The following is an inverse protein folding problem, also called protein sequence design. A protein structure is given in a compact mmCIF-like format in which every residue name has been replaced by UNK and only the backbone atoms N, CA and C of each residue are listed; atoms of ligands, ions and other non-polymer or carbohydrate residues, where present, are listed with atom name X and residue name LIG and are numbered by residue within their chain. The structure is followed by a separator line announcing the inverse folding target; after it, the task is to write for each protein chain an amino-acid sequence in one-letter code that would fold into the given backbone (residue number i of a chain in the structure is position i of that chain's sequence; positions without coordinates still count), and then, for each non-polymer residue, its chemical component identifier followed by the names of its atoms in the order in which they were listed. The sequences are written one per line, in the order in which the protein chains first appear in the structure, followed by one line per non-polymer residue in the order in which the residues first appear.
data_IF_323951241050
#
_entry.id   IF_323951241050
#
_cell.length_a   1.000
_cell.length_b   1.000
_cell.length_c   1.000
_cell.angle_alpha   90.00
_cell.angle_beta   90.00
_cell.angle_gamma   90.00
#
_symmetry.space_group_name_H-M   'P 1'
#
loop_
_entity.id
_entity.type
_entity.pdbx_description
1 polymer ?
#
# COMPACT_ATOMS: atom_id res chain seq x y z
N UNK A 1 -17.44 -5.43 11.60
CA UNK A 1 -17.68 -6.47 12.51
C UNK A 1 -16.44 -7.29 12.43
N UNK A 2 -16.31 -7.39 14.54
CA UNK A 2 -14.97 -7.97 15.20
C UNK A 2 -15.20 -9.77 15.57
N UNK A 3 -15.22 -10.34 14.80
CA UNK A 3 -15.22 -12.13 15.20
C UNK A 3 -14.00 -12.15 16.57
N UNK A 4 -14.80 -13.00 17.53
CA UNK A 4 -13.58 -13.68 18.37
C UNK A 4 -13.72 -15.07 18.07
N UNK A 5 -12.55 -16.17 17.51
CA UNK A 5 -12.18 -17.51 17.38
C UNK A 5 -11.23 -18.18 18.26
N UNK A 6 -12.03 -19.34 18.61
CA UNK A 6 -11.11 -20.42 18.83
C UNK A 6 -11.58 -21.98 18.66
N UNK A 7 -9.83 -22.80 18.49
CA UNK A 7 -10.19 -23.57 17.86
C UNK A 7 -9.01 -24.84 18.62
N UNK A 8 -9.23 -25.65 19.02
CA UNK A 8 -8.99 -27.08 20.00
C UNK A 8 -8.49 -28.57 18.53
N UNK A 9 -7.62 -29.14 19.11
CA UNK A 9 -6.75 -30.13 18.28
C UNK A 9 -7.58 -31.05 18.24
N UNK A 10 -8.54 -31.64 19.26
CA UNK A 10 -9.67 -32.31 18.95
C UNK A 10 -11.16 -31.91 19.49
N UNK A 11 -12.10 -32.70 19.23
CA UNK A 11 -13.42 -32.87 19.65
C UNK A 11 -13.41 -33.13 21.03
N UNK A 12 -14.45 -32.08 21.36
CA UNK A 12 -14.79 -31.97 22.94
C UNK A 12 -15.30 -33.47 23.51
N UNK A 13 -14.77 -34.32 24.03
CA UNK A 13 -15.54 -35.54 24.57
C UNK A 13 -16.90 -35.32 25.77
N UNK A 14 -17.40 -34.02 26.11
CA UNK A 14 -18.34 -33.36 26.44
C UNK A 14 -18.61 -32.22 26.25
N UNK A 15 -19.73 -31.44 27.43
CA UNK A 15 -20.51 -30.31 26.68
C UNK A 15 -19.07 -29.01 26.65
N UNK A 16 -18.05 -29.38 27.17
CA UNK A 16 -17.50 -28.08 27.42
C UNK A 16 -16.25 -28.30 26.23
N UNK A 17 -15.84 -27.11 25.95
CA UNK A 17 -14.61 -27.51 24.71
C UNK A 17 -13.06 -27.54 25.83
N UNK A 18 -12.07 -28.20 25.16
CA UNK A 18 -10.77 -27.88 26.17
C UNK A 18 -10.32 -26.48 25.96
N UNK A 19 -9.48 -26.22 26.80
CA UNK A 19 -8.48 -25.38 26.79
C UNK A 19 -7.67 -25.50 25.65
N UNK A 20 -7.85 -24.26 24.62
CA UNK A 20 -7.26 -24.22 23.46
C UNK A 20 -6.30 -23.06 23.37
N UNK A 21 -5.17 -22.85 24.56
CA UNK A 21 -4.42 -22.36 24.60
C UNK A 21 -4.33 -21.27 24.34
N UNK A 22 -2.78 -20.23 24.10
CA UNK A 22 -2.98 -18.53 23.62
C UNK A 22 -2.91 -18.82 22.25
N UNK A 23 -2.12 -19.45 21.47
CA UNK A 23 -1.95 -19.14 19.82
C UNK A 23 -3.38 -20.15 19.09
N UNK A 24 -4.24 -20.86 19.60
CA UNK A 24 -5.70 -21.14 18.74
C UNK A 24 -6.83 -20.40 19.27
N UNK A 25 -6.75 -18.87 19.52
CA UNK A 25 -7.73 -18.18 19.62
C UNK A 25 -7.26 -16.48 19.52
N UNK A 26 -8.39 -15.66 18.88
CA UNK A 26 -8.05 -14.61 18.85
C UNK A 26 -9.21 -13.49 18.80
N UNK A 27 -8.75 -12.62 17.98
CA UNK A 27 -10.17 -11.63 17.06
C UNK A 27 -9.50 -11.47 15.96
N UNK A 28 -10.38 -11.07 14.68
CA UNK A 28 -10.48 -10.93 12.98
C UNK A 28 -11.52 -9.97 13.12
N UNK A 29 -10.61 -8.80 12.93
CA UNK A 29 -11.65 -7.52 11.95
C UNK A 29 -12.24 -8.24 10.72
N UNK A 30 -13.81 -7.85 10.59
CA UNK A 30 -13.99 -8.80 9.18
C UNK A 30 -15.13 -8.04 8.27
N UNK A 31 -15.64 -7.56 7.36
CA UNK A 31 -16.78 -7.33 6.78
C UNK A 31 -17.44 -8.23 6.42
N UNK A 32 -18.40 -8.50 7.02
CA UNK A 32 -19.66 -9.72 7.02
C UNK A 32 -20.54 -9.49 5.37
N UNK A 33 -20.46 -8.22 5.12
CA UNK A 33 -21.32 -7.35 3.97
C UNK A 33 -20.43 -6.76 2.69
N UNK A 34 -18.99 -7.57 2.83
CA UNK A 34 -18.72 -7.20 1.62
C UNK A 34 -19.12 -7.14 0.44
N UNK A 35 -19.46 -6.62 -0.70
CA UNK A 35 -20.22 -7.08 -1.94
C UNK A 35 -18.79 -8.17 -2.42
N UNK A 36 -19.07 -9.20 -3.27
CA UNK A 36 -18.60 -9.70 -3.93
C UNK A 36 -17.96 -8.80 -5.22
N UNK A 37 -16.30 -8.65 -4.88
CA UNK A 37 -15.84 -7.29 -6.16
C UNK A 37 -15.72 -7.88 -7.56
N UNK A 38 -16.08 -7.26 -7.96
CA UNK A 38 -15.58 -7.79 -10.31
C UNK A 38 -14.35 -8.10 -10.03
N UNK A 39 -14.50 -9.63 -10.95
CA UNK A 39 -12.59 -9.63 -11.46
C UNK A 39 -12.32 -8.82 -12.58
N UNK A 40 -10.74 -8.02 -12.44
CA UNK A 40 -10.53 -7.41 -13.28
C UNK A 40 -9.96 -8.39 -14.73
N UNK A 41 -10.49 -7.93 -15.49
CA UNK A 41 -10.93 -8.73 -16.79
C UNK A 41 -9.65 -9.34 -17.20
N UNK A 42 -9.67 -10.30 -17.96
CA UNK A 42 -8.42 -11.02 -18.35
C UNK A 42 -8.36 -10.11 -19.82
N UNK A 43 -7.78 -9.08 -19.74
CA UNK A 43 -7.24 -8.28 -21.14
C UNK A 43 -5.93 -8.07 -21.21
N UNK A 44 -5.73 -8.79 -22.47
CA UNK A 44 -3.96 -7.89 -23.12
C UNK A 44 -3.77 -6.47 -22.95
N UNK A 45 -4.22 -6.06 -23.00
CA UNK A 45 -4.38 -3.98 -22.92
C UNK A 45 -3.78 -3.94 -22.01
N UNK A 46 -4.42 -4.79 -20.67
CA UNK A 46 -3.99 -4.11 -18.90
C UNK A 46 -2.70 -4.25 -18.79
N UNK A 47 -1.73 -3.57 -18.65
CA UNK A 47 -0.77 -3.37 -17.98
C UNK A 47 -0.24 -3.20 -16.31
N UNK A 48 1.08 -4.12 -16.22
CA UNK A 48 1.00 -3.94 -14.51
C UNK A 48 2.08 -2.56 -14.53
N UNK A 49 2.04 -1.96 -13.43
CA UNK A 49 2.82 -1.05 -12.92
C UNK A 49 3.34 -1.02 -11.77
N UNK A 50 4.43 -1.06 -11.26
CA UNK A 50 5.00 -1.40 -10.16
C UNK A 50 5.68 -0.12 -10.10
N UNK A 51 5.38 0.65 -8.67
CA UNK A 51 6.03 1.59 -7.93
C UNK A 51 6.44 1.35 -6.80
N UNK A 52 8.04 1.90 -7.09
CA UNK A 52 8.68 1.01 -5.65
C UNK A 52 9.82 1.52 -5.48
N UNK A 53 10.61 2.18 -4.36
CA UNK A 53 11.88 2.36 -4.18
C UNK A 53 12.10 1.13 -2.93
N UNK A 54 13.68 1.23 -2.70
CA UNK A 54 13.83 0.58 -1.75
C UNK A 54 14.84 1.52 -0.76
N UNK A 55 14.55 1.16 0.52
CA UNK A 55 15.28 2.51 1.01
C UNK A 55 15.21 1.93 2.74
N UNK A 56 16.31 3.00 3.69
CA UNK A 56 16.57 2.12 4.96
C UNK A 56 15.47 3.21 5.95
N UNK A 57 14.87 2.42 6.85
CA UNK A 57 14.05 2.89 7.58
C UNK A 57 15.03 3.77 8.64
N UNK A 58 14.77 5.28 9.19
CA UNK A 58 15.52 5.55 9.80
C UNK A 58 15.25 5.34 11.39
N UNK A 59 15.98 5.53 12.22
CA UNK A 59 16.13 5.03 13.92
C UNK A 59 15.01 6.27 14.52
N UNK A 60 13.32 6.37 13.97
CA UNK A 60 12.63 7.55 14.90
C UNK A 60 11.30 7.09 14.94
N UNK A 61 10.47 7.55 15.80
CA UNK A 61 9.25 6.73 15.98
C UNK A 61 8.12 6.75 14.63
N UNK A 62 7.98 7.67 13.69
CA UNK A 62 7.33 7.59 12.76
C UNK A 62 8.10 8.29 11.44
N UNK A 63 8.02 7.15 10.27
CA UNK A 63 8.49 7.68 8.83
C UNK A 63 7.75 8.06 8.25
N UNK A 64 7.56 8.87 7.34
CA UNK A 64 7.41 9.70 6.09
C UNK A 64 8.44 9.61 4.99
N UNK A 65 8.37 8.85 4.13
CA UNK A 65 9.04 8.37 2.79
C UNK A 65 8.42 8.99 1.85
N UNK A 66 9.01 9.91 1.16
CA UNK A 66 8.90 10.20 -0.38
C UNK A 66 9.24 10.36 -1.45
N UNK A 67 9.60 9.41 -2.99
CA UNK A 67 10.17 9.48 -3.61
C UNK A 67 9.16 9.62 -5.09
N UNK A 68 10.01 9.82 -5.80
CA UNK A 68 9.28 10.53 -7.38
C UNK A 68 9.88 9.66 -8.35
N UNK A 69 8.89 9.27 -9.12
CA UNK A 69 8.82 8.40 -10.12
C UNK A 69 8.18 8.64 -11.24
N UNK A 70 8.40 8.54 -12.51
CA UNK A 70 8.59 8.61 -13.90
C UNK A 70 6.96 7.86 -13.96
N UNK A 71 5.91 8.56 -14.51
CA UNK A 71 5.02 7.40 -15.08
C UNK A 71 5.29 6.65 -16.37
N UNK A 72 5.01 5.42 -16.85
CA UNK A 72 4.74 5.16 -18.38
C UNK A 72 4.40 5.84 -19.24
N UNK A 73 5.28 6.03 -20.16
CA UNK A 73 4.63 6.34 -21.33
C UNK A 73 3.63 6.09 -21.75
N UNK A 74 2.33 6.67 -22.00
CA UNK A 74 0.92 6.37 -22.72
C UNK A 74 0.78 7.37 -23.96
N UNK A 75 0.46 6.74 -25.24
CA UNK A 75 0.38 7.76 -25.76
C UNK A 75 -1.33 8.21 -25.83
N UNK A 76 -2.30 7.39 -25.20
CA UNK A 76 -3.63 7.56 -24.62
C UNK A 76 -4.10 7.93 -23.15
N UNK A 77 -4.85 8.63 -23.25
CA UNK A 77 -5.39 8.78 -21.52
C UNK A 77 -5.76 6.73 -21.17
N UNK A 78 -5.08 6.67 -20.15
CA UNK A 78 -5.72 5.39 -19.63
C UNK A 78 -6.62 5.29 -18.59
N UNK A 79 -7.00 4.31 -17.52
CA UNK A 79 -7.74 4.17 -16.53
C UNK A 79 -6.57 3.28 -15.66
N UNK A 80 -6.48 3.47 -14.35
CA UNK A 80 -6.50 2.70 -13.09
C UNK A 80 -8.05 1.74 -12.64
N UNK A 81 -7.47 0.54 -13.16
CA UNK A 81 -9.53 -0.23 -12.79
C UNK A 81 -8.42 -1.31 -11.84
N UNK A 82 -7.21 -1.38 -11.17
CA UNK A 82 -6.98 -1.82 -9.86
C UNK A 82 -5.61 -1.57 -9.36
N UNK A 83 -5.25 -1.65 -8.28
CA UNK A 83 -4.30 -1.88 -7.39
C UNK A 83 -3.90 -2.91 -6.34
N UNK A 84 -2.63 -3.08 -5.62
CA UNK A 84 -1.76 -3.74 -4.75
C UNK A 84 -0.97 -3.27 -4.31
N UNK A 85 -0.50 -3.49 -3.00
CA UNK A 85 0.29 -2.66 -2.52
C UNK A 85 1.28 -3.61 -2.41
N UNK A 86 2.99 -3.04 -2.80
CA UNK A 86 3.97 -3.71 -3.25
C UNK A 86 4.80 -3.53 -2.01
N UNK A 87 5.35 -4.52 -1.44
CA UNK A 87 5.86 -4.60 -0.18
C UNK A 87 6.80 -5.67 0.05
N UNK A 88 8.08 -5.84 0.44
CA UNK A 88 9.18 -6.57 0.11
C UNK A 88 8.99 -7.73 1.45
N UNK A 89 8.66 -8.95 1.34
CA UNK A 89 8.52 -9.88 1.99
C UNK A 89 9.57 -9.85 3.63
N UNK A 90 8.49 -9.91 4.40
CA UNK A 90 9.28 -9.37 6.34
C UNK A 90 9.29 -8.08 6.56
N UNK A 91 9.18 -7.69 5.62
CA UNK A 91 8.83 -5.81 6.03
C UNK A 91 7.51 -5.63 6.31
N UNK A 92 5.96 -6.01 6.26
CA UNK A 92 4.86 -5.84 6.51
C UNK A 92 4.24 -4.86 7.59
N UNK A 93 4.87 -5.53 8.42
CA UNK A 93 4.43 -5.02 9.78
C UNK A 93 5.50 -3.66 9.95
N UNK A 94 6.35 -2.70 8.99
CA UNK A 94 7.11 -1.39 8.88
C UNK A 94 5.77 -0.68 7.85
N UNK A 95 4.91 -1.12 7.30
CA UNK A 95 4.30 0.14 6.10
C UNK A 95 2.81 0.18 6.87
N UNK A 96 2.35 1.12 7.56
CA UNK A 96 1.14 1.32 7.51
C UNK A 96 0.32 2.02 6.48
N UNK A 97 0.50 2.82 5.80
CA UNK A 97 0.37 3.45 4.58
C UNK A 97 0.73 3.27 3.51
N UNK A 98 0.35 3.55 2.45
CA UNK A 98 0.94 3.73 0.57
C UNK A 98 0.01 4.71 0.36
N UNK A 99 0.45 6.02 -0.30
CA UNK A 99 0.31 7.09 -1.20
C UNK A 99 1.03 6.74 -2.53
N UNK A 100 0.01 6.97 -3.50
CA UNK A 100 0.63 7.60 -4.70
C UNK A 100 -0.02 9.20 -5.36
N UNK A 101 0.29 10.22 -5.88
CA UNK A 101 -0.20 11.31 -6.16
C UNK A 101 0.32 11.50 -7.30
N UNK A 102 -0.49 11.98 -7.68
CA UNK A 102 0.11 12.35 -9.66
C UNK A 102 0.84 14.16 -8.86
N UNK A 103 1.36 14.47 -9.89
CA UNK A 103 2.40 15.58 -10.37
C UNK A 103 1.34 17.06 -11.22
N UNK A 104 1.42 18.10 -11.00
CA UNK A 104 0.99 19.32 -11.98
C UNK A 104 2.03 19.66 -11.99
N UNK A 105 3.30 19.50 -12.89
CA UNK A 105 4.09 20.00 -13.27
C UNK A 105 4.33 20.85 -14.55
N UNK A 106 4.61 22.02 -14.12
CA UNK A 106 4.81 23.12 -15.13
C UNK A 106 6.38 22.72 -15.94
N UNK A 107 6.10 23.12 -17.54
CA UNK A 107 7.35 22.86 -18.42
C UNK A 107 8.89 23.15 -17.85
N UNK A 108 8.52 24.28 -17.05
CA UNK A 108 10.29 24.82 -16.44
C UNK A 108 10.74 23.89 -15.37
N UNK A 109 9.71 22.92 -14.64
CA UNK A 109 10.36 22.47 -13.63
C UNK A 109 10.44 20.91 -13.99
N UNK A 110 10.12 20.78 -15.26
CA UNK A 110 10.29 18.78 -16.29
C UNK A 110 11.30 18.58 -15.58
N UNK A 111 12.63 19.64 -15.82
CA UNK A 111 14.15 18.77 -15.24
C UNK A 111 14.54 18.44 -13.84
N UNK A 112 13.67 19.82 -12.62
CA UNK A 112 13.58 19.03 -11.35
C UNK A 112 13.29 17.89 -11.48
N UNK A 113 12.24 17.42 -11.78
CA UNK A 113 11.46 16.89 -11.46
C UNK A 113 12.44 15.34 -11.71
N UNK A 114 12.59 15.17 -13.37
CA UNK A 114 13.53 14.08 -13.76
C UNK A 114 14.55 13.68 -12.92
N UNK A 115 15.24 14.85 -12.39
CA UNK A 115 16.52 14.18 -11.33
C UNK A 115 15.86 13.80 -10.10
N UNK A 116 14.94 13.81 -10.08
CA UNK A 116 14.83 13.47 -8.71
C UNK A 116 13.96 11.55 -8.88
N UNK A 117 13.65 11.49 -9.85
CA UNK A 117 13.39 10.18 -10.75
C UNK A 117 13.62 9.23 -10.31
N UNK A 118 15.07 9.34 -10.21
CA UNK A 118 15.91 8.31 -10.26
C UNK A 118 16.83 8.35 -8.76
N UNK A 119 16.41 9.04 -7.83
CA UNK A 119 16.46 9.05 -6.43
C UNK A 119 15.70 8.13 -5.45
N UNK A 120 16.22 7.70 -4.66
CA UNK A 120 15.86 6.87 -3.69
C UNK A 120 14.83 7.47 -2.96
N UNK A 121 14.33 9.06 -3.12
CA UNK A 121 13.57 9.59 -1.91
C UNK A 121 14.38 10.33 -0.56
N UNK A 122 13.48 10.56 0.15
CA UNK A 122 13.74 11.82 1.30
C UNK A 122 12.87 11.42 2.08
N UNK A 123 12.96 11.74 3.30
CA UNK A 123 11.77 12.49 4.38
C UNK A 123 11.00 13.03 3.66
N UNK A 124 9.72 13.02 3.73
CA UNK A 124 8.38 13.91 3.38
C UNK A 124 8.51 14.93 3.69
N UNK A 125 8.67 15.27 5.33
CA UNK A 125 8.64 16.23 5.97
C UNK A 125 10.21 16.90 6.48
N UNK A 126 11.46 16.35 5.87
CA UNK A 126 12.68 16.55 6.06
C UNK A 126 13.23 18.01 5.81
N UNK A 127 14.53 18.79 5.91
CA UNK A 127 14.68 19.26 5.04
C UNK A 127 15.43 19.66 3.59
N UNK A 128 15.49 18.34 3.26
CA UNK A 128 15.30 17.58 2.29
C UNK A 128 14.83 17.51 1.28
N UNK A 129 13.89 17.47 2.00
CA UNK A 129 11.78 18.16 0.40
C UNK A 129 12.24 18.72 -0.21
N UNK A 130 12.07 18.83 -1.59
CA UNK A 130 11.88 19.81 -2.39
C UNK A 130 10.52 20.47 -2.62
N UNK A 131 10.74 21.99 -2.63
CA UNK A 131 9.53 22.34 -2.62
C UNK A 131 8.85 22.51 -3.56
N UNK A 132 9.57 21.70 -4.85
CA UNK A 132 8.76 21.28 -6.69
C UNK A 132 7.40 20.45 -5.95
N UNK A 133 8.16 19.85 -4.81
CA UNK A 133 7.30 17.97 -4.79
C UNK A 133 5.94 18.55 -4.13
N UNK A 134 5.75 19.92 -3.99
CA UNK A 134 4.51 20.18 -3.02
C UNK A 134 3.28 20.41 -4.50
N UNK A 135 3.77 20.24 -5.55
CA UNK A 135 2.53 20.37 -6.82
C UNK A 135 2.34 19.03 -7.18
N UNK A 136 2.27 17.98 -6.22
CA UNK A 136 2.32 16.48 -6.05
C UNK A 136 0.89 16.30 -5.45
N UNK A 137 -0.24 17.15 -5.15
CA UNK A 137 -1.08 16.89 -4.60
C UNK A 137 -2.74 16.10 -4.89
N UNK A 138 -2.78 15.29 -6.25
CA UNK A 138 -3.87 14.73 -6.58
C UNK A 138 -3.59 12.78 -6.17
N UNK A 139 -4.27 12.89 -5.24
CA UNK A 139 -4.41 11.71 -4.78
C UNK A 139 -4.74 10.21 -6.08
N UNK A 140 -3.64 9.43 -6.65
CA UNK A 140 -4.34 8.35 -7.11
C UNK A 140 -4.25 7.18 -6.82
N UNK A 141 -3.81 7.07 -5.90
CA UNK A 141 -4.10 5.76 -5.44
C UNK A 141 -4.01 5.50 -3.86
N UNK A 142 -4.90 5.74 -2.34
CA UNK A 142 -4.70 5.70 -1.34
C UNK A 142 -4.76 3.91 -0.50
N UNK A 143 -3.82 3.34 0.21
CA UNK A 143 -3.75 2.22 0.80
C UNK A 143 -3.14 2.78 2.19
N UNK A 144 -3.61 1.66 2.94
CA UNK A 144 -3.62 1.32 4.01
C UNK A 144 -3.72 0.08 5.15
N UNK A 145 -3.49 0.06 6.10
CA UNK A 145 -3.63 -1.76 6.87
C UNK A 145 -4.72 -2.10 7.11
N UNK A 146 -5.46 -3.38 6.23
CA UNK A 146 -6.20 -3.94 6.51
C UNK A 146 -7.32 -3.28 5.49
N UNK A 147 -6.68 -2.61 4.90
CA UNK A 147 -7.30 -2.57 3.31
C UNK A 147 -6.73 -3.91 2.30
N UNK A 148 -7.36 -4.37 1.94
CA UNK A 148 -7.17 -5.90 1.02
C UNK A 148 -6.92 -5.50 -0.28
N UNK A 149 -6.42 -5.93 -1.15
CA UNK A 149 -5.91 -6.12 -2.45
C UNK A 149 -6.58 -6.70 -3.22
N UNK A 150 -7.68 -6.02 -4.28
CA UNK A 150 -9.00 -5.93 -4.91
C UNK A 150 -8.65 -6.33 -6.23
#
# INVERSE_FOLDING_TARGET
IKVIYAYGEADPDGEDPYYHGIDNRGTKSLYLLDPPLGEIPDDPSIKEWIVSREMVIPEVDTTYWCSIQKTPVVDVTNHIIGYKPYVKPGNEKHVHHLLLYACNIPDELVDVFNSWAEHDGVLCYGPDHPQEWYLCRSILIAWAVGGEVR
#
